data_IF_172162829301
#
_entry.id   IF_172162829301
#
_cell.length_a   1.000
_cell.length_b   1.000
_cell.length_c   1.000
_cell.angle_alpha   90.00
_cell.angle_beta   90.00
_cell.angle_gamma   90.00
#
_symmetry.space_group_name_H-M   'P 1'
#
loop_
_entity.id
_entity.type
_entity.pdbx_description
1 polymer ?
#
# COMPACT_ATOMS: atom_id res chain seq x y z
N UNK A 1 -5.22 -26.62 12.99
CA UNK A 1 -4.47 -26.13 14.01
C UNK A 1 -5.37 -25.56 14.56
N UNK A 2 -5.59 -24.74 15.96
CA UNK A 2 -6.18 -24.21 17.10
C UNK A 2 -5.53 -22.93 17.57
N UNK A 3 -5.70 -21.47 17.19
CA UNK A 3 -5.48 -20.04 18.11
C UNK A 3 -6.58 -19.29 18.50
N UNK A 4 -6.09 -18.92 19.79
CA UNK A 4 -7.39 -17.91 20.49
C UNK A 4 -7.23 -16.66 19.50
N UNK A 5 -6.62 -16.31 19.22
CA UNK A 5 -6.30 -15.10 17.86
C UNK A 5 -5.78 -15.65 17.06
N UNK A 6 -7.05 -15.56 15.91
CA UNK A 6 -6.12 -15.81 14.51
C UNK A 6 -5.95 -14.77 13.63
N UNK A 7 -5.08 -14.05 12.95
CA UNK A 7 -5.11 -12.75 12.27
C UNK A 7 -4.93 -13.11 10.77
N UNK A 8 -6.08 -12.58 9.89
CA UNK A 8 -5.99 -12.60 8.82
C UNK A 8 -5.36 -11.52 7.84
N UNK A 9 -4.32 -11.42 7.14
CA UNK A 9 -3.89 -10.64 6.46
C UNK A 9 -2.42 -9.91 7.35
N UNK A 10 -1.00 -10.06 7.11
CA UNK A 10 0.20 -9.51 7.48
C UNK A 10 0.71 -7.73 6.96
N UNK A 11 -0.66 -7.15 6.49
CA UNK A 11 -0.42 -5.55 6.36
C UNK A 11 -0.20 -4.32 8.06
N UNK A 12 -0.48 -3.62 7.73
CA UNK A 12 0.45 -2.94 8.29
C UNK A 12 -0.12 -2.30 9.57
N UNK A 13 -1.38 -3.22 9.78
CA UNK A 13 -2.10 -3.15 11.45
C UNK A 13 -2.37 -4.70 11.54
N UNK A 14 -2.70 -5.55 10.73
CA UNK A 14 -2.46 -7.35 11.20
C UNK A 14 -1.30 -7.65 11.56
N UNK A 15 -0.21 -7.14 11.05
CA UNK A 15 1.57 -7.36 11.41
C UNK A 15 1.33 -6.75 12.45
N UNK A 16 1.11 -5.37 12.99
CA UNK A 16 1.29 -4.79 14.70
C UNK A 16 0.80 -5.39 15.15
N UNK A 17 -0.44 -5.84 15.39
CA UNK A 17 -1.71 -6.73 15.89
C UNK A 17 -0.79 -7.73 16.18
N UNK A 18 -0.58 -8.63 15.15
CA UNK A 18 0.55 -9.85 15.85
C UNK A 18 1.61 -9.87 16.21
N UNK A 19 2.25 -9.05 15.78
CA UNK A 19 3.75 -8.73 17.32
C UNK A 19 3.26 -7.99 18.29
N UNK A 20 2.49 -7.60 18.63
CA UNK A 20 2.10 -7.03 19.81
C UNK A 20 1.24 -7.71 20.83
N UNK A 21 0.86 -8.58 20.39
CA UNK A 21 0.02 -9.51 20.63
C UNK A 21 0.70 -10.99 21.51
N UNK A 22 1.73 -11.49 20.27
CA UNK A 22 2.88 -12.73 20.33
C UNK A 22 3.49 -12.01 21.39
N UNK A 23 4.30 -11.14 21.40
CA UNK A 23 5.00 -10.56 22.74
C UNK A 23 5.07 -10.84 24.23
N UNK A 24 3.25 -10.71 24.54
CA UNK A 24 2.54 -10.71 25.32
C UNK A 24 1.99 -12.27 26.04
N UNK A 25 1.60 -13.10 24.89
CA UNK A 25 0.91 -14.35 24.74
C UNK A 25 1.42 -15.25 24.42
N UNK A 26 2.30 -15.17 23.73
CA UNK A 26 3.13 -16.48 22.79
C UNK A 26 2.34 -17.06 21.87
N UNK A 27 3.36 -17.61 21.59
CA UNK A 27 3.08 -18.03 19.75
C UNK A 27 1.69 -19.25 19.66
N UNK A 28 1.70 -20.63 21.65
CA UNK A 28 0.19 -21.03 21.56
C UNK A 28 -1.06 -19.87 21.32
N UNK A 29 -0.87 -18.95 21.40
CA UNK A 29 -2.33 -17.91 21.24
C UNK A 29 -2.72 -16.86 20.07
N UNK A 30 -0.97 -16.48 19.56
CA UNK A 30 -1.71 -15.85 17.96
C UNK A 30 -0.82 -16.43 16.68
N UNK A 31 -1.75 -16.43 15.99
CA UNK A 31 -1.41 -17.10 14.60
C UNK A 31 -2.07 -16.06 13.54
N UNK A 32 -0.57 -15.43 12.66
CA UNK A 32 -0.89 -14.67 11.78
C UNK A 32 -0.69 -15.88 10.39
N UNK A 33 -2.29 -15.39 9.43
CA UNK A 33 -2.25 -15.73 8.10
C UNK A 33 -1.58 -15.13 7.22
N UNK A 34 -1.08 -14.94 6.08
CA UNK A 34 -0.65 -14.30 4.68
C UNK A 34 -0.47 -15.26 4.00
N UNK A 35 -0.84 -14.83 2.49
CA UNK A 35 -0.29 -15.21 1.14
C UNK A 35 0.73 -14.86 0.65
N UNK A 36 1.56 -13.91 1.61
CA UNK A 36 2.84 -13.46 1.01
C UNK A 36 4.11 -14.77 2.45
N UNK A 37 5.45 -14.44 2.12
CA UNK A 37 6.24 -15.19 3.23
C UNK A 37 6.87 -13.71 3.63
N UNK A 38 7.01 -12.25 3.02
CA UNK A 38 7.13 -10.93 3.74
C UNK A 38 6.34 -10.08 3.98
N UNK A 39 6.46 -8.93 4.84
CA UNK A 39 6.02 -7.87 4.73
C UNK A 39 7.02 -6.56 4.01
N UNK A 40 6.40 -5.27 3.15
CA UNK A 40 6.58 -4.79 3.07
C UNK A 40 5.78 -3.36 3.17
N UNK A 41 6.32 -2.63 4.03
CA UNK A 41 5.57 -1.34 4.02
C UNK A 41 4.68 -0.69 2.48
N UNK A 42 3.37 -0.92 2.53
CA UNK A 42 2.47 -1.01 1.46
C UNK A 42 2.93 0.79 0.70
N UNK A 43 2.69 1.84 1.84
CA UNK A 43 3.04 3.07 1.23
C UNK A 43 4.42 3.55 0.28
N UNK A 44 5.68 2.62 0.81
CA UNK A 44 6.87 2.42 0.01
C UNK A 44 6.36 1.35 -1.69
N UNK A 45 5.67 0.73 -1.75
CA UNK A 45 5.82 0.05 -3.23
C UNK A 45 5.82 1.34 -4.73
N UNK A 46 5.85 2.55 -4.58
CA UNK A 46 6.07 3.60 -5.47
C UNK A 46 7.18 3.92 -5.56
N UNK A 47 8.27 3.28 -4.59
CA UNK A 47 10.12 3.42 -4.63
C UNK A 47 10.29 2.09 -5.01
N UNK A 48 9.67 0.96 -4.60
CA UNK A 48 9.76 -0.35 -5.39
C UNK A 48 9.69 -0.22 -6.69
N UNK A 49 8.54 0.07 -7.22
CA UNK A 49 8.31 0.63 -8.27
C UNK A 49 9.25 1.37 -9.54
N UNK A 50 9.74 2.61 -8.92
CA UNK A 50 10.81 2.99 -9.15
C UNK A 50 11.95 2.47 -9.63
N UNK A 51 12.06 1.64 -8.64
CA UNK A 51 13.38 0.56 -8.64
C UNK A 51 13.95 1.62 -7.66
N UNK A 52 14.11 3.00 -6.78
CA UNK A 52 14.91 3.33 -5.39
C UNK A 52 14.54 2.70 -4.34
N UNK A 53 14.00 1.19 -4.17
CA UNK A 53 14.03 0.74 -3.43
C UNK A 53 13.76 -0.69 -3.37
N UNK A 54 14.87 -1.62 -2.76
CA UNK A 54 14.95 -2.67 -2.78
C UNK A 54 14.17 -3.73 -2.37
N UNK A 55 13.01 -4.22 -2.65
CA UNK A 55 12.59 -5.56 -1.66
C UNK A 55 13.28 -6.46 -0.87
N UNK A 56 14.41 -6.87 -1.32
CA UNK A 56 15.62 -7.70 -0.91
C UNK A 56 15.74 -7.09 0.29
N UNK A 57 16.08 -5.81 0.32
CA UNK A 57 16.60 -4.97 1.71
C UNK A 57 16.08 -4.82 2.39
N UNK A 58 14.46 -4.85 2.03
CA UNK A 58 13.58 -3.96 2.97
C UNK A 58 12.50 -4.91 3.33
N UNK A 59 12.24 -6.34 2.47
CA UNK A 59 11.29 -6.90 2.76
C UNK A 59 11.70 -7.65 4.54
N UNK A 60 10.59 -7.55 5.14
CA UNK A 60 10.75 -8.33 6.63
C UNK A 60 9.87 -9.66 6.56
N UNK A 61 10.87 -11.08 6.61
CA UNK A 61 10.30 -12.16 6.54
C UNK A 61 9.23 -12.47 7.67
N UNK A 62 8.44 -12.70 7.59
CA UNK A 62 7.04 -13.04 8.23
C UNK A 62 7.68 -14.23 9.62
N UNK A 63 8.32 -15.36 8.94
CA UNK A 63 8.82 -16.37 9.84
C UNK A 63 9.79 -15.93 10.90
N UNK A 64 10.82 -15.12 10.28
CA UNK A 64 11.39 -14.14 11.42
C UNK A 64 10.94 -13.35 12.18
N UNK A 65 9.90 -12.31 11.57
CA UNK A 65 9.19 -12.17 12.50
C UNK A 65 8.09 -12.59 13.61
N UNK A 66 8.04 -13.64 12.92
CA UNK A 66 7.38 -14.70 14.17
C UNK A 66 7.86 -15.53 15.05
N UNK A 67 9.11 -15.63 15.30
CA UNK A 67 9.76 -16.35 15.66
C UNK A 67 9.99 -15.39 17.14
N UNK A 68 10.33 -13.89 16.76
CA UNK A 68 11.49 -12.71 17.32
C UNK A 68 10.13 -12.46 18.00
N UNK A 69 8.86 -11.97 17.88
CA UNK A 69 7.83 -11.83 18.57
C UNK A 69 6.70 -12.71 19.23
N UNK A 70 6.92 -14.09 18.91
CA UNK A 70 6.33 -14.97 19.81
C UNK A 70 4.67 -14.89 19.26
N UNK A 71 4.91 -15.34 18.12
CA UNK A 71 3.43 -15.73 17.68
C UNK A 71 3.66 -16.60 16.25
N UNK A 72 2.55 -17.34 15.76
CA UNK A 72 2.65 -18.58 14.67
C UNK A 72 2.91 -17.66 13.40
N UNK A 73 3.23 -18.23 12.18
CA UNK A 73 2.85 -17.99 11.09
C UNK A 73 1.99 -19.35 10.34
N UNK A 74 1.46 -19.10 9.22
CA UNK A 74 0.77 -19.94 8.59
C UNK A 74 0.87 -19.35 6.89
N UNK A 75 1.47 -19.86 6.22
CA UNK A 75 1.72 -19.07 4.79
C UNK A 75 0.28 -19.39 4.13
N UNK A 76 -0.70 -18.84 3.39
CA UNK A 76 -1.07 -18.81 2.61
C UNK A 76 -2.30 -18.16 2.09
N UNK A 77 -3.43 -18.07 1.19
CA UNK A 77 -4.56 -17.56 1.63
C UNK A 77 -5.83 -18.04 1.57
N UNK A 78 -6.16 -17.23 2.93
CA UNK A 78 -7.45 -17.45 3.66
C UNK A 78 -8.86 -17.71 2.22
N UNK A 79 -9.07 -18.65 2.51
CA UNK A 79 -10.43 -19.18 1.06
C UNK A 79 -11.57 -19.07 1.34
N UNK A 80 -11.76 -19.25 2.69
CA UNK A 80 -13.31 -19.64 3.37
C UNK A 80 -13.70 -19.57 4.62
N UNK A 81 -14.62 -19.07 5.15
CA UNK A 81 -15.07 -18.85 6.66
C UNK A 81 -16.52 -19.42 7.35
N UNK A 82 -16.04 -20.44 7.94
CA UNK A 82 -16.99 -20.92 8.83
C UNK A 82 -16.96 -20.18 9.92
N UNK A 83 -18.23 -19.81 10.50
CA UNK A 83 -18.63 -18.81 11.42
C UNK A 83 -19.20 -19.27 12.71
N UNK A 84 -19.67 -20.63 11.98
CA UNK A 84 -20.82 -20.94 12.97
C UNK A 84 -19.52 -22.51 13.88
N UNK A 85 -18.84 -23.02 13.13
CA UNK A 85 -17.82 -23.79 13.39
C UNK A 85 -16.39 -23.01 14.31
N UNK A 86 -16.35 -21.69 13.77
CA UNK A 86 -15.60 -20.64 14.15
C UNK A 86 -13.59 -21.21 13.45
N UNK A 87 -13.82 -21.55 12.67
CA UNK A 87 -12.53 -21.60 11.33
C UNK A 87 -12.23 -20.78 9.81
N UNK A 88 -11.72 -20.95 9.56
CA UNK A 88 -11.09 -20.59 8.50
C UNK A 88 -10.56 -21.21 7.65
N UNK A 89 -10.80 -21.74 6.59
CA UNK A 89 -10.22 -22.32 5.46
C UNK A 89 -8.68 -21.23 5.00
N UNK A 90 -7.42 -21.98 4.91
CA UNK A 90 -6.25 -22.12 4.15
C UNK A 90 -6.27 -22.49 3.04
N UNK A 91 -6.17 -22.04 1.62
CA UNK A 91 -6.04 -22.52 0.50
C UNK A 91 -4.75 -23.70 0.36
N UNK A 92 -4.85 -24.03 -0.14
CA UNK A 92 -3.40 -25.35 -1.04
C UNK A 92 -2.42 -23.97 -1.38
N UNK A 93 -1.12 -24.48 -1.02
CA UNK A 93 -0.08 -23.65 -1.86
C UNK A 93 0.35 -24.68 -3.37
N UNK A 94 0.42 -24.43 -4.24
CA UNK A 94 0.87 -24.83 -5.34
C UNK A 94 2.45 -24.15 -5.62
N UNK A 95 3.53 -25.09 -6.25
CA UNK A 95 4.93 -24.49 -7.12
C UNK A 95 4.36 -24.15 -8.35
N UNK A 96 4.84 -22.82 -8.63
CA UNK A 96 4.56 -21.98 -9.34
C UNK A 96 4.73 -22.58 -11.21
N UNK A 97 6.03 -23.71 -10.69
CA UNK A 97 6.61 -24.38 -12.01
C UNK A 97 5.77 -25.87 -12.71
N UNK A 98 5.36 -26.42 -11.79
CA UNK A 98 4.55 -27.45 -12.14
C UNK A 98 2.67 -27.76 -11.62
N UNK A 99 2.32 -26.59 -10.89
CA UNK A 99 1.54 -26.64 -10.39
C UNK A 99 1.26 -27.65 -9.20
N UNK A 100 2.41 -28.67 -8.70
CA UNK A 100 2.21 -29.94 -7.45
C UNK A 100 2.40 -28.56 -6.88
N UNK A 101 1.78 -30.16 -5.43
CA UNK A 101 0.91 -29.28 -4.33
C UNK A 101 2.03 -28.85 -3.39
N UNK A 102 2.45 -28.05 -2.97
CA UNK A 102 3.74 -27.46 -1.76
C UNK A 102 3.23 -27.91 -1.06
N UNK A 103 1.79 -27.44 -0.36
CA UNK A 103 1.02 -27.43 0.61
C UNK A 103 -0.15 -27.71 0.64
N UNK A 104 -0.75 -28.31 1.40
CA UNK A 104 -2.38 -28.76 1.33
C UNK A 104 -3.20 -27.62 2.16
N UNK A 105 -5.05 -28.10 1.81
CA UNK A 105 -5.49 -27.08 2.26
C UNK A 105 -5.08 -27.01 3.68
N UNK A 106 -5.83 -26.35 4.34
CA UNK A 106 -5.69 -26.46 6.36
C UNK A 106 -6.64 -25.82 6.52
N UNK A 107 -7.33 -25.95 7.58
CA UNK A 107 -8.50 -25.56 8.73
C UNK A 107 -8.02 -25.17 9.87
N UNK A 108 -7.80 -23.86 10.48
CA UNK A 108 -7.70 -23.26 11.51
C UNK A 108 -8.41 -22.83 12.31
N UNK A 109 -8.85 -23.45 13.84
CA UNK A 109 -9.69 -23.21 14.33
C UNK A 109 -9.08 -21.74 14.90
N UNK A 110 -10.70 -20.78 15.63
CA UNK A 110 -9.95 -19.56 16.36
C UNK A 110 -11.14 -19.90 17.85
N UNK A 111 -10.57 -18.66 19.04
CA UNK A 111 -11.32 -18.38 19.57
C UNK A 111 -11.67 -16.87 19.26
N UNK A 112 -11.10 -15.86 18.48
CA UNK A 112 -11.63 -14.81 17.80
C UNK A 112 -10.60 -14.62 16.21
N UNK A 113 -10.84 -13.88 15.50
CA UNK A 113 -10.51 -13.89 13.94
C UNK A 113 -10.98 -12.26 13.89
N UNK A 114 -9.59 -12.06 13.39
CA UNK A 114 -9.33 -10.56 12.77
C UNK A 114 -9.10 -10.57 11.56
N UNK A 115 -10.14 -10.02 10.43
CA UNK A 115 -9.96 -9.56 9.10
C UNK A 115 -9.20 -8.38 9.63
N UNK A 116 -8.22 -8.12 8.55
CA UNK A 116 -7.17 -7.23 8.09
C UNK A 116 -6.25 -7.57 6.97
N UNK A 117 -6.99 -7.72 6.17
CA UNK A 117 -6.51 -7.93 4.44
C UNK A 117 -6.66 -7.00 3.60
N UNK A 118 -6.92 -5.82 3.73
CA UNK A 118 -6.01 -4.50 3.27
C UNK A 118 -7.22 -4.42 2.25
N UNK A 119 -7.14 -3.44 1.02
CA UNK A 119 -7.76 -3.19 0.01
C UNK A 119 -7.41 -3.38 -1.24
N UNK A 120 -7.95 -3.49 -2.33
CA UNK A 120 -7.21 -3.84 -3.65
C UNK A 120 -7.69 -2.92 -4.70
N UNK A 121 -7.21 -2.17 -5.96
CA UNK A 121 -7.93 -1.39 -6.73
C UNK A 121 -9.17 -2.01 -7.47
N UNK A 122 -9.71 -0.49 -7.60
CA UNK A 122 -10.98 -0.19 -8.21
C UNK A 122 -11.08 0.21 -9.30
N UNK A 123 -11.37 -0.53 -10.09
CA UNK A 123 -11.09 -0.52 -11.87
C UNK A 123 -12.42 0.34 -12.54
N UNK A 124 -13.51 0.79 -11.39
CA UNK A 124 -14.54 1.45 -11.69
C UNK A 124 -15.66 0.69 -12.83
N UNK A 125 -15.33 -0.49 -13.63
CA UNK A 125 -15.61 -1.04 -14.36
C UNK A 125 -15.38 -0.05 -16.08
N UNK A 126 -14.08 0.34 -15.75
CA UNK A 126 -13.73 1.10 -16.70
C UNK A 126 -13.18 -0.12 -17.80
N UNK A 127 -13.27 -0.11 -19.14
CA UNK A 127 -12.91 -1.10 -20.00
C UNK A 127 -11.54 -1.18 -20.48
N UNK A 128 -10.79 -2.47 -20.20
CA UNK A 128 -9.32 -2.45 -20.41
C UNK A 128 -8.41 -1.90 -19.62
N UNK A 129 -9.09 -1.44 -18.33
CA UNK A 129 -8.46 -0.80 -17.01
C UNK A 129 -7.61 -2.15 -16.09
N UNK A 130 -8.22 -2.99 -15.81
CA UNK A 130 -7.96 -4.36 -15.77
C UNK A 130 -6.56 -4.93 -16.18
N UNK A 131 -6.74 -5.04 -17.75
CA UNK A 131 -5.86 -5.89 -19.01
C UNK A 131 -5.00 -5.07 -18.98
N UNK A 132 -4.86 -4.04 -19.02
CA UNK A 132 -3.81 -3.11 -19.65
C UNK A 132 -2.71 -1.56 -19.08
N UNK A 133 -3.42 -2.06 -17.24
CA UNK A 133 -2.53 -1.11 -16.29
C UNK A 133 -1.74 -1.96 -15.35
N UNK A 134 -1.32 -1.32 -14.62
CA UNK A 134 -0.24 -2.12 -13.78
C UNK A 134 -1.10 -1.23 -12.74
N UNK A 135 -1.26 -2.31 -11.11
CA UNK A 135 -2.29 -1.06 -9.95
C UNK A 135 -0.75 -1.91 -9.06
N UNK A 136 -0.65 -0.96 -8.55
CA UNK A 136 0.32 -0.99 -6.88
C UNK A 136 -0.21 -1.45 -5.80
N UNK A 137 -0.78 -2.85 -5.79
CA UNK A 137 -1.26 -3.64 -4.64
C UNK A 137 -0.32 -4.49 -4.09
N UNK A 138 0.39 -4.84 -4.75
CA UNK A 138 1.74 -5.80 -4.09
C UNK A 138 2.79 -5.19 -4.54
N UNK A 139 3.70 -5.95 -4.31
CA UNK A 139 5.00 -5.82 -4.13
C UNK A 139 5.49 -6.32 -5.94
N UNK A 140 4.62 -7.68 -5.96
CA UNK A 140 4.91 -7.97 -7.79
C UNK A 140 4.39 -7.47 -8.26
N UNK A 141 3.49 -6.36 -8.30
CA UNK A 141 2.52 -5.61 -9.27
C UNK A 141 3.95 -4.25 -9.32
N UNK A 142 4.47 -3.79 -8.46
CA UNK A 142 5.68 -2.55 -8.53
C UNK A 142 6.74 -3.76 -9.28
N UNK A 143 7.55 -4.48 -8.68
CA UNK A 143 8.09 -5.57 -9.82
C UNK A 143 7.88 -5.60 -11.03
N UNK A 144 7.19 -5.88 -11.41
CA UNK A 144 6.29 -5.85 -12.71
C UNK A 144 6.27 -4.61 -13.56
N UNK A 145 6.34 -3.71 -13.02
CA UNK A 145 5.96 -2.41 -13.71
C UNK A 145 7.55 -1.61 -13.44
N UNK A 146 8.61 -2.13 -12.93
CA UNK A 146 9.49 -1.80 -13.06
C UNK A 146 10.70 -2.48 -14.26
N UNK A 147 10.05 -3.55 -13.72
CA UNK A 147 10.95 -4.41 -15.00
C UNK A 147 10.41 -4.15 -16.45
N UNK A 148 8.59 -3.58 -16.40
CA UNK A 148 8.70 -3.27 -18.24
C UNK A 148 8.57 -1.86 -17.83
N UNK A 149 8.73 -0.77 -17.34
CA UNK A 149 9.71 0.45 -17.54
C UNK A 149 11.09 0.56 -18.43
N UNK A 150 11.95 -0.45 -17.55
CA UNK A 150 13.43 -1.12 -18.01
C UNK A 150 13.38 -1.39 -19.37
N UNK A 151 12.53 -2.07 -19.72
CA UNK A 151 12.52 -3.00 -21.15
C UNK A 151 12.17 -1.48 -22.23
N UNK A 152 11.10 -0.88 -21.91
CA UNK A 152 11.08 -0.24 -22.57
C UNK A 152 11.65 1.20 -22.90
N UNK A 153 12.61 1.29 -21.68
CA UNK A 153 13.75 2.48 -22.20
C UNK A 153 14.72 1.69 -22.64
N UNK A 154 15.12 0.39 -22.38
CA UNK A 154 15.82 -0.39 -23.62
C UNK A 154 15.54 -0.04 -24.98
N UNK A 155 14.10 -0.96 -25.17
CA UNK A 155 13.92 -0.60 -26.66
C UNK A 155 13.81 0.54 -27.13
N UNK A 156 13.57 1.96 -26.61
CA UNK A 156 13.66 3.14 -26.90
C UNK A 156 15.22 3.98 -27.61
N UNK A 157 15.94 3.57 -26.41
CA UNK A 157 17.68 3.23 -26.61
C UNK A 157 17.78 3.20 -28.03
N UNK A 158 18.02 1.36 -27.82
CA UNK A 158 18.37 0.80 -29.39
C UNK A 158 17.41 1.25 -30.92
N UNK A 159 16.46 1.75 -30.46
CA UNK A 159 15.61 2.42 -31.59
C UNK A 159 16.51 3.85 -31.75
N UNK A 160 17.19 4.35 -31.01
CA UNK A 160 17.55 6.08 -31.72
C UNK A 160 19.14 5.18 -32.18
N UNK A 161 19.40 4.61 -31.84
CA UNK A 161 21.27 3.98 -32.13
C UNK A 161 21.08 3.92 -33.21
N UNK A 162 19.85 2.60 -33.93
CA UNK A 162 19.32 2.60 -34.61
C UNK A 162 19.51 3.56 -36.32
N UNK A 163 19.38 4.65 -35.73
CA UNK A 163 19.25 5.69 -36.75
C UNK A 163 17.83 6.05 -37.37
N UNK A 164 16.75 5.50 -36.46
CA UNK A 164 15.53 5.64 -36.78
C UNK A 164 14.99 7.08 -37.34
N UNK A 165 14.36 7.04 -38.42
CA UNK A 165 13.75 8.22 -38.98
C UNK A 165 12.76 9.31 -38.58
N UNK A 166 12.12 8.09 -37.75
CA UNK A 166 10.72 8.19 -37.50
C UNK A 166 10.24 8.58 -35.94
N UNK A 167 10.22 10.04 -35.68
CA UNK A 167 9.92 10.68 -34.37
C UNK A 167 9.97 10.03 -33.25
N UNK A 168 10.43 10.91 -32.14
CA UNK A 168 11.47 10.68 -30.69
C UNK A 168 10.53 9.42 -30.30
N UNK A 169 11.32 8.67 -30.25
CA UNK A 169 10.77 7.70 -29.49
C UNK A 169 10.64 7.52 -27.97
N UNK A 170 9.80 8.03 -27.29
CA UNK A 170 9.76 8.77 -25.87
C UNK A 170 8.65 7.71 -25.46
N UNK A 171 8.74 7.35 -24.08
CA UNK A 171 8.52 6.41 -22.99
C UNK A 171 7.23 7.39 -22.44
N UNK A 172 6.29 7.24 -23.02
CA UNK A 172 4.75 8.05 -22.40
C UNK A 172 4.49 6.82 -21.16
N UNK A 173 4.28 7.57 -20.29
CA UNK A 173 3.73 6.77 -18.58
C UNK A 173 2.38 7.62 -18.32
N UNK A 174 2.01 6.96 -18.24
CA UNK A 174 -0.01 7.93 -17.99
C UNK A 174 -0.18 6.79 -16.81
N UNK A 175 -0.34 7.71 -15.65
CA UNK A 175 -0.63 7.28 -14.40
C UNK A 175 -2.75 7.94 -14.39
N UNK A 176 -3.08 7.10 -13.80
CA UNK A 176 -4.78 7.52 -13.94
C UNK A 176 -4.92 7.13 -12.08
N UNK A 177 -5.15 8.61 -11.60
CA UNK A 177 -5.39 8.88 -10.67
C UNK A 177 -4.59 9.94 -9.57
N UNK A 178 -4.74 11.03 -9.28
CA UNK A 178 -3.99 12.07 -8.41
C UNK A 178 -4.10 12.28 -6.65
N UNK A 179 -4.43 10.64 -6.58
CA UNK A 179 -4.34 10.81 -4.92
C UNK A 179 -2.94 10.42 -4.96
N UNK A 180 -2.16 10.30 -3.70
CA UNK A 180 -1.16 10.37 -2.98
C UNK A 180 0.04 9.36 -3.72
N UNK A 181 -0.87 7.95 -3.66
CA UNK A 181 0.03 6.99 -4.60
C UNK A 181 0.35 7.48 -6.07
N UNK A 182 -0.69 8.46 -6.70
CA UNK A 182 -0.25 8.39 -8.25
C UNK A 182 0.77 9.82 -8.23
N UNK A 183 0.98 10.62 -7.40
CA UNK A 183 1.57 11.47 -6.85
C UNK A 183 3.15 11.29 -6.54
N UNK A 184 3.17 10.42 -5.33
CA UNK A 184 3.95 10.17 -5.29
C UNK A 184 4.84 9.01 -6.17
N UNK A 185 4.44 8.22 -6.84
CA UNK A 185 4.67 7.32 -8.42
C UNK A 185 5.68 8.41 -9.34
N UNK A 186 4.61 9.48 -9.73
CA UNK A 186 5.35 9.93 -10.71
C UNK A 186 6.23 10.89 -10.22
N UNK A 187 6.19 11.51 -9.13
CA UNK A 187 7.86 12.26 -8.73
C UNK A 187 8.90 11.26 -8.57
N UNK A 188 8.88 9.98 -8.00
CA UNK A 188 9.92 8.90 -8.03
C UNK A 188 10.11 8.60 -9.20
N UNK A 189 9.12 8.24 -9.98
CA UNK A 189 9.62 8.10 -11.57
C UNK A 189 10.49 8.82 -12.28
N UNK A 190 10.13 10.23 -11.91
CA UNK A 190 10.79 11.11 -12.69
C UNK A 190 11.86 11.39 -12.12
N UNK A 191 12.43 11.08 -10.96
CA UNK A 191 13.57 10.83 -10.71
C UNK A 191 14.68 9.55 -10.45
N UNK A 192 13.95 9.03 -10.67
CA UNK A 192 14.43 7.11 -11.08
C UNK A 192 14.99 7.32 -12.95
N UNK A 193 13.95 7.92 -13.54
CA UNK A 193 14.34 8.17 -14.83
C UNK A 193 15.35 9.20 -14.99
N UNK A 194 15.78 9.55 -14.77
CA UNK A 194 17.20 10.80 -14.25
C UNK A 194 18.24 9.87 -14.33
N UNK A 195 18.08 8.85 -13.01
CA UNK A 195 19.13 8.50 -12.32
C UNK A 195 19.22 7.05 -13.77
N UNK A 196 18.60 6.53 -14.36
CA UNK A 196 18.87 5.50 -14.66
C UNK A 196 19.68 5.71 -16.29
N UNK A 197 19.26 6.81 -16.59
CA UNK A 197 19.68 7.79 -17.91
C UNK A 197 21.25 8.04 -17.50
N UNK A 198 21.70 7.66 -16.45
CA UNK A 198 23.52 8.40 -15.85
C UNK A 198 23.80 6.98 -15.77
N UNK A 199 23.14 5.79 -16.06
CA UNK A 199 24.02 4.41 -15.94
C UNK A 199 23.80 2.97 -16.69
N UNK A 200 23.80 4.13 -18.31
CA UNK A 200 24.04 3.45 -19.91
C UNK A 200 22.82 3.43 -20.20
N UNK A 201 22.24 4.73 -20.03
CA UNK A 201 20.98 5.00 -21.51
C UNK A 201 21.40 6.66 -22.27
N UNK A 202 22.75 6.34 -22.56
CA UNK A 202 23.24 7.13 -23.22
C UNK A 202 22.48 8.34 -24.30
N UNK A 203 21.73 7.69 -24.61
CA UNK A 203 21.20 8.37 -26.26
C UNK A 203 19.91 8.78 -25.66
N UNK A 204 19.15 8.57 -24.21
CA UNK A 204 17.92 9.21 -23.97
C UNK A 204 18.14 10.05 -22.81
N UNK A 205 17.13 11.06 -22.66
CA UNK A 205 17.04 12.06 -21.61
C UNK A 205 16.17 11.94 -20.87
N UNK A 206 15.85 11.83 -19.76
CA UNK A 206 14.80 11.16 -18.69
C UNK A 206 14.16 11.69 -18.34
N UNK A 207 14.14 13.57 -18.85
CA UNK A 207 13.03 14.29 -18.76
C UNK A 207 12.44 14.61 -19.36
N UNK A 208 13.37 14.57 -20.84
CA UNK A 208 12.27 14.93 -22.12
C UNK A 208 11.81 13.38 -22.91
N UNK A 209 12.38 12.33 -22.57
CA UNK A 209 12.49 11.31 -23.49
C UNK A 209 11.17 10.16 -22.45
N UNK A 210 11.25 10.75 -21.34
CA UNK A 210 10.24 9.93 -20.25
C UNK A 210 9.12 10.63 -20.17
N UNK A 211 8.01 10.92 -20.61
CA UNK A 211 6.89 11.99 -20.39
C UNK A 211 6.02 11.03 -19.43
N UNK A 212 5.55 11.45 -18.28
CA UNK A 212 4.67 11.30 -17.48
C UNK A 212 3.76 12.07 -17.26
N UNK A 213 2.51 11.54 -17.50
CA UNK A 213 0.84 12.22 -16.99
C UNK A 213 0.20 11.76 -16.28
N UNK A 214 -0.29 12.79 -15.61
CA UNK A 214 -1.48 12.08 -14.49
C UNK A 214 -2.46 12.47 -14.50
N UNK A 215 -3.62 11.35 -14.93
CA UNK A 215 -4.93 11.76 -15.37
C UNK A 215 -5.74 11.88 -14.33
N UNK A 216 -6.60 13.08 -13.63
CA UNK A 216 -7.17 13.07 -12.56
C UNK A 216 -8.62 13.78 -12.37
N UNK A 217 -9.47 12.47 -11.85
CA UNK A 217 -11.33 12.88 -12.51
C UNK A 217 -11.74 13.97 -11.82
N UNK A 218 -10.64 14.12 -10.44
CA UNK A 218 -11.22 15.45 -9.43
C UNK A 218 -10.72 16.77 -10.13
N UNK A 219 -10.99 18.09 -9.89
CA UNK A 219 -10.73 19.45 -10.09
C UNK A 219 -9.06 19.86 -9.50
N UNK A 220 -8.48 18.66 -8.81
CA UNK A 220 -7.08 18.75 -8.62
C UNK A 220 -6.33 17.86 -7.89
N UNK A 221 -5.13 17.42 -8.15
CA UNK A 221 -4.59 16.08 -7.59
C UNK A 221 -4.67 16.66 -5.82
N UNK A 222 -4.48 15.85 -5.03
CA UNK A 222 -4.78 15.51 -3.82
C UNK A 222 -6.29 15.92 -3.16
N UNK A 223 -7.08 15.73 -4.06
CA UNK A 223 -8.40 16.57 -3.44
C UNK A 223 -8.92 16.33 -1.86
N UNK A 224 -8.67 15.43 -1.86
CA UNK A 224 -8.99 15.39 0.14
C UNK A 224 -8.29 16.03 1.39
N UNK A 225 -7.26 16.90 0.81
CA UNK A 225 -5.97 17.07 1.20
C UNK A 225 -6.45 18.86 1.52
N UNK A 226 -5.96 19.61 2.12
CA UNK A 226 -6.30 20.82 1.72
C UNK A 226 -5.64 21.61 0.74
N UNK A 227 -6.63 22.84 0.30
CA UNK A 227 -5.90 23.59 -1.16
C UNK A 227 -4.22 23.68 -1.32
N UNK A 228 -4.17 24.49 0.00
CA UNK A 228 -2.61 24.67 -0.53
C UNK A 228 -1.82 23.06 -0.64
N UNK A 229 -1.92 22.56 -0.17
CA UNK A 229 -1.16 21.12 -0.43
C UNK A 229 -1.45 20.51 -1.82
N UNK A 230 -2.06 20.44 -2.34
CA UNK A 230 -2.45 20.24 -4.21
C UNK A 230 -2.11 21.11 -4.67
N UNK A 231 -1.98 22.83 -4.30
CA UNK A 231 -1.66 23.50 -5.38
C UNK A 231 -0.11 23.51 -5.02
N UNK A 232 0.56 23.39 -3.62
CA UNK A 232 1.96 23.08 -3.61
C UNK A 232 2.76 21.65 -4.50
N UNK A 233 1.56 21.01 -4.73
CA UNK A 233 2.31 19.64 -4.83
C UNK A 233 2.17 19.44 -6.51
N UNK A 234 1.11 20.27 -7.41
CA UNK A 234 0.92 20.66 -8.56
C UNK A 234 1.81 21.49 -9.12
N UNK A 235 2.57 22.24 -8.54
CA UNK A 235 3.74 23.52 -8.87
C UNK A 235 4.94 22.53 -8.76
N UNK A 236 4.96 21.82 -7.78
CA UNK A 236 6.73 20.34 -7.51
C UNK A 236 6.12 19.54 -8.68
N UNK A 237 5.36 19.14 -9.33
CA UNK A 237 5.49 17.90 -10.25
C UNK A 237 5.26 18.80 -11.21
N UNK A 238 4.95 19.99 -11.89
CA UNK A 238 5.33 20.81 -13.05
C UNK A 238 6.33 21.07 -13.43
N UNK A 239 6.97 21.47 -11.66
CA UNK A 239 8.68 22.11 -12.34
C UNK A 239 9.67 20.63 -12.08
N UNK A 240 8.97 19.49 -12.10
CA UNK A 240 9.75 18.06 -12.32
C UNK A 240 9.18 17.80 -13.82
N UNK A 241 8.69 18.32 -14.52
CA UNK A 241 8.05 18.04 -15.94
C UNK A 241 7.34 17.30 -16.25
N UNK A 242 6.02 16.71 -14.76
CA UNK A 242 5.21 15.92 -14.70
C UNK A 242 3.85 16.82 -15.15
N UNK A 243 3.37 16.43 -16.32
CA UNK A 243 2.18 17.03 -16.69
C UNK A 243 0.92 16.43 -15.83
N UNK A 244 0.08 17.69 -14.99
CA UNK A 244 -1.16 16.88 -14.61
C UNK A 244 -2.59 17.35 -15.18
N UNK A 245 -3.39 16.61 -15.27
CA UNK A 245 -4.79 17.09 -15.91
C UNK A 245 -5.88 16.30 -15.23
N UNK A 246 -6.65 17.49 -14.58
CA UNK A 246 -7.37 17.37 -13.79
C UNK A 246 -8.86 17.56 -14.65
N UNK A 247 -9.53 17.03 -13.95
CA UNK A 247 -10.95 17.07 -14.43
C UNK A 247 -11.24 15.98 -15.30
N UNK A 248 -10.19 15.03 -15.57
CA UNK A 248 -10.14 13.91 -16.57
C UNK A 248 -10.71 12.71 -16.62
N UNK A 249 -11.75 12.27 -16.58
CA UNK A 249 -12.58 11.34 -16.71
C UNK A 249 -12.16 10.21 -17.50
N UNK A 250 -11.52 9.33 -17.04
CA UNK A 250 -11.25 7.81 -18.17
C UNK A 250 -12.24 6.84 -18.49
N UNK A 251 -12.20 6.50 -19.69
CA UNK A 251 -13.62 6.09 -19.87
C UNK A 251 -13.10 4.67 -20.52
N UNK A 252 -11.85 4.54 -21.00
CA UNK A 252 -11.43 3.60 -21.60
C UNK A 252 -9.96 3.47 -21.45
N UNK A 253 -9.54 1.93 -21.79
CA UNK A 253 -8.04 2.16 -21.83
C UNK A 253 -7.51 1.13 -23.38
N UNK A 254 -6.52 1.20 -23.78
CA UNK A 254 -6.07 0.53 -24.97
C UNK A 254 -4.60 0.02 -24.63
N UNK A 255 -3.85 -1.00 -25.10
CA UNK A 255 -2.48 -1.26 -25.01
C UNK A 255 -1.56 0.06 -25.38
N UNK A 256 -1.75 0.81 -25.86
CA UNK A 256 -1.04 2.37 -26.33
C UNK A 256 -1.59 3.30 -26.06
N UNK A 257 -2.69 3.38 -25.79
CA UNK A 257 -3.08 4.88 -25.28
C UNK A 257 -4.99 4.92 -24.23
N UNK A 258 -5.00 6.00 -23.82
CA UNK A 258 -5.83 6.10 -22.65
C UNK A 258 -6.81 7.41 -23.50
N UNK A 259 -8.38 6.95 -23.50
CA UNK A 259 -9.23 7.30 -23.45
C UNK A 259 -9.74 8.40 -22.37
N UNK A 260 -10.38 9.49 -22.51
CA UNK A 260 -11.32 10.27 -21.55
C UNK A 260 -12.39 10.54 -22.03
N UNK A 261 -13.33 10.84 -21.16
CA UNK A 261 -15.02 11.17 -21.66
C UNK A 261 -15.60 12.14 -22.37
N UNK A 262 -14.46 12.81 -23.01
CA UNK A 262 -14.16 14.24 -24.01
C UNK A 262 -13.77 13.10 -25.43
N UNK A 263 -13.30 11.96 -25.37
CA UNK A 263 -12.55 11.56 -26.35
C UNK A 263 -11.39 11.79 -26.77
N UNK A 264 -10.71 12.85 -25.69
CA UNK A 264 -9.10 12.92 -26.21
C UNK A 264 -8.15 11.75 -25.22
N UNK A 265 -7.75 11.40 -26.72
CA UNK A 265 -6.80 10.78 -26.68
C UNK A 265 -5.61 11.19 -25.56
N UNK A 266 -5.18 10.12 -25.05
CA UNK A 266 -3.63 9.88 -24.61
C UNK A 266 -2.87 9.14 -24.72
N UNK A 267 -1.47 9.13 -25.58
CA UNK A 267 -0.85 7.94 -25.45
C UNK A 267 -0.50 7.83 -24.30
N UNK A 268 -0.09 5.86 -24.35
CA UNK A 268 0.51 5.61 -23.62
C UNK A 268 0.83 4.15 -23.29
N UNK A 269 2.69 4.01 -23.64
CA UNK A 269 3.37 2.98 -23.59
C UNK A 269 3.32 1.99 -22.36
N UNK A 270 3.24 2.93 -21.06
CA UNK A 270 2.66 2.32 -19.80
C UNK A 270 1.80 2.97 -19.02
N UNK A 271 0.95 1.68 -18.40
CA UNK A 271 -0.10 2.87 -17.65
C UNK A 271 -0.39 2.14 -16.37
N UNK A 272 -0.28 3.64 -15.45
CA UNK A 272 -0.77 2.68 -14.08
C UNK A 272 -2.11 2.92 -13.56
N UNK A 273 -2.99 2.42 -12.37
CA UNK A 273 -3.75 2.65 -12.33
C UNK A 273 -4.07 2.93 -10.84
N UNK A 274 -4.01 4.18 -10.50
CA UNK A 274 -3.73 4.60 -8.79
C UNK A 274 -5.26 5.27 -8.41
N UNK A 275 -6.50 5.10 -9.19
CA UNK A 275 -7.92 6.25 -9.27
C UNK A 275 -8.39 5.31 -8.26
N UNK A 276 -8.11 4.41 -7.20
CA UNK A 276 -9.34 4.52 -6.16
C UNK A 276 -9.31 2.45 -5.55
N UNK A 277 -9.63 2.49 -4.47
CA UNK A 277 -9.48 0.90 -3.33
C UNK A 277 -10.47 0.48 -3.77
N UNK A 278 -11.25 -0.86 -3.69
CA UNK A 278 -11.94 -0.99 -2.94
C UNK A 278 -11.60 -2.77 -1.96
N UNK A 279 -12.30 -3.19 -1.02
CA UNK A 279 -12.52 -4.33 -0.23
C UNK A 279 -12.02 -5.42 -0.96
N UNK A 280 -10.93 -6.53 -0.88
CA UNK A 280 -11.10 -7.43 -1.81
C UNK A 280 -12.41 -8.74 -1.47
N UNK A 281 -12.78 -9.22 -3.06
CA UNK A 281 -13.81 -9.41 -3.25
C UNK A 281 -13.75 -11.11 -2.49
N UNK A 282 -13.06 -11.45 -1.68
CA UNK A 282 -13.04 -12.84 -0.63
C UNK A 282 -14.43 -12.35 0.36
N UNK A 283 -14.15 -10.84 0.87
CA UNK A 283 -15.16 -10.07 1.86
C UNK A 283 -16.48 -10.42 1.67
N UNK A 284 -16.96 -10.75 -0.15
CA UNK A 284 -18.23 -10.57 -0.52
C UNK A 284 -18.96 -12.53 -0.32
N UNK A 285 -17.69 -12.75 -0.40
CA UNK A 285 -17.76 -15.13 -0.27
C UNK A 285 -17.97 -15.23 1.22
N UNK A 286 -17.61 -14.26 1.97
CA UNK A 286 -17.48 -14.90 3.59
C UNK A 286 -19.12 -14.95 4.57
N UNK A 287 -20.04 -14.54 3.84
CA UNK A 287 -21.13 -14.41 4.73
C UNK A 287 -21.15 -13.31 5.70
N UNK A 288 -20.55 -12.32 5.65
CA UNK A 288 -20.52 -11.32 6.62
C UNK A 288 -20.98 -9.91 6.11
N UNK A 289 -21.94 -9.13 6.39
CA UNK A 289 -22.21 -8.14 6.54
C UNK A 289 -21.54 -7.17 6.12
N UNK A 290 -21.71 -6.55 4.94
CA UNK A 290 -20.54 -6.03 3.65
C UNK A 290 -21.33 -4.22 3.76
N UNK A 291 -20.80 -3.31 3.57
CA UNK A 291 -20.96 -1.89 3.08
C UNK A 291 -20.67 -1.83 1.69
N UNK A 292 -21.60 -1.05 0.91
CA UNK A 292 -21.39 -0.85 0.11
C UNK A 292 -20.25 -1.20 -1.47
N UNK A 293 -19.12 -0.57 -0.86
CA UNK A 293 -17.58 -0.77 -1.34
C UNK A 293 -16.61 -2.24 -0.66
N UNK A 294 -17.90 -2.58 -0.38
CA UNK A 294 -17.29 -4.35 -0.21
C UNK A 294 -16.68 -3.99 1.38
N UNK A 295 -16.28 -3.70 1.86
CA UNK A 295 -15.77 -3.71 3.75
C UNK A 295 -16.50 -4.39 4.17
N UNK A 296 -16.28 -5.04 5.28
CA UNK A 296 -16.88 -5.36 6.62
C UNK A 296 -17.31 -4.61 7.19
N UNK A 297 -18.97 -4.36 7.54
CA UNK A 297 -18.93 -3.57 8.76
C UNK A 297 -18.95 -4.18 10.33
N UNK A 298 -18.36 -3.15 10.81
CA UNK A 298 -18.24 -2.84 12.41
C UNK A 298 -18.71 -2.38 12.90
N UNK A 299 -18.95 -2.71 14.38
CA UNK A 299 -19.15 -1.74 15.55
C UNK A 299 -17.84 -0.74 16.05
N UNK A 300 -18.47 0.37 16.66
CA UNK A 300 -17.58 1.35 17.24
C UNK A 300 -15.61 -0.06 17.98
N UNK A 301 -16.40 -1.40 18.49
CA UNK A 301 -15.66 -1.65 19.06
C UNK A 301 -14.74 -2.71 18.27
N UNK A 302 -14.76 -2.22 16.99
CA UNK A 302 -13.94 -3.14 15.74
C UNK A 302 -14.77 -4.51 15.78
N UNK A 303 -15.68 -5.07 16.03
CA UNK A 303 -16.25 -6.61 16.03
C UNK A 303 -17.48 -6.11 14.52
N UNK A 304 -17.56 -7.16 14.04
CA UNK A 304 -18.43 -7.37 13.18
C UNK A 304 -19.75 -7.49 13.37
N UNK A 305 -20.61 -6.51 12.36
CA UNK A 305 -21.93 -6.33 13.13
C UNK A 305 -22.51 -8.12 12.85
N UNK A 306 -23.00 -8.41 13.86
CA UNK A 306 -23.83 -10.59 14.14
C UNK A 306 -22.96 -10.99 14.24
N UNK A 307 -21.24 -10.81 14.15
CA UNK A 307 -20.65 -11.75 14.90
C UNK A 307 -19.66 -11.96 16.31
N UNK A 308 -19.48 -12.00 16.90
CA UNK A 308 -19.22 -11.95 18.49
C UNK A 308 -17.69 -12.37 18.55
N UNK A 309 -17.14 -13.05 17.93
CA UNK A 309 -15.83 -13.31 17.65
C UNK A 309 -15.09 -13.03 16.58
N UNK A 310 -15.65 -12.40 15.47
CA UNK A 310 -15.35 -11.60 14.05
C UNK A 310 -15.03 -10.16 14.09
N UNK A 311 -13.13 -9.80 14.04
CA UNK A 311 -13.13 -8.66 13.62
C UNK A 311 -12.34 -7.73 12.87
N UNK A 312 -12.57 -6.73 12.64
CA UNK A 312 -12.17 -6.30 11.05
C UNK A 312 -11.41 -5.29 11.31
N UNK A 313 -10.09 -4.78 10.89
CA UNK A 313 -9.66 -2.99 10.45
C UNK A 313 -8.74 -3.14 9.59
N UNK A 314 -8.40 -2.01 9.14
CA UNK A 314 -7.76 -1.22 8.02
C UNK A 314 -8.74 -1.24 7.03
N UNK A 315 -8.47 -0.74 5.92
CA UNK A 315 -8.96 -0.77 4.42
C UNK A 315 -10.05 -1.59 4.05
N UNK A 316 -10.19 -2.97 4.88
CA UNK A 316 -11.27 -3.58 4.37
C UNK A 316 -12.78 -3.94 5.71
N UNK A 317 -11.95 -2.72 6.53
CA UNK A 317 -13.13 -2.35 7.69
C UNK A 317 -13.84 -1.29 7.26
N UNK A 318 -15.02 -0.68 7.13
CA UNK A 318 -16.10 -0.17 7.32
C UNK A 318 -16.59 0.36 8.68
N UNK A 319 -16.08 0.99 9.27
CA UNK A 319 -15.55 1.25 10.57
C UNK A 319 -16.14 2.88 10.62
N UNK A 320 -17.29 3.04 11.77
CA UNK A 320 -17.41 4.46 12.22
C UNK A 320 -17.18 4.42 13.47
N UNK A 321 -16.42 5.60 14.07
CA UNK A 321 -15.22 5.58 15.56
C UNK A 321 -16.95 5.95 16.67
N UNK A 322 -15.98 5.93 17.56
CA UNK A 322 -16.97 5.88 19.23
C UNK A 322 -17.90 7.73 18.72
N UNK A 323 -17.36 8.82 18.15
CA UNK A 323 -18.27 9.70 17.80
C UNK A 323 -18.79 10.15 16.21
N UNK A 324 -18.98 9.11 15.96
CA UNK A 324 -19.80 9.01 14.51
C UNK A 324 -19.17 9.50 13.50
N UNK A 325 -18.00 9.08 13.52
CA UNK A 325 -16.80 9.46 12.29
C UNK A 325 -16.73 8.52 11.58
N UNK A 326 -16.49 8.53 9.88
CA UNK A 326 -16.02 7.19 8.80
C UNK A 326 -14.87 7.15 9.28
N UNK A 327 -14.13 6.40 9.72
CA UNK A 327 -12.52 6.10 9.53
C UNK A 327 -12.13 6.01 8.30
N UNK A 328 -11.13 6.82 7.65
CA UNK A 328 -10.26 6.96 6.43
C UNK A 328 -9.65 5.37 6.50
N UNK A 329 -9.46 5.10 5.35
CA UNK A 329 -9.25 3.75 4.49
C UNK A 329 -7.10 4.27 4.64
N UNK A 330 -6.49 4.54 5.57
CA UNK A 330 -5.14 5.22 5.81
C UNK A 330 -4.33 4.21 6.88
N UNK A 331 -3.12 4.00 6.89
CA UNK A 331 -2.13 2.94 7.09
C UNK A 331 -2.33 3.55 8.77
N UNK A 332 -2.26 4.98 9.52
CA UNK A 332 -2.30 5.16 10.65
C UNK A 332 -3.73 5.07 11.28
N UNK A 333 -4.83 4.50 10.50
CA UNK A 333 -6.18 3.94 11.13
C UNK A 333 -5.17 2.87 11.58
N UNK A 334 -5.22 2.00 10.57
CA UNK A 334 -5.02 0.57 10.62
C UNK A 334 -3.85 0.44 11.92
N UNK A 335 -2.82 0.91 11.82
CA UNK A 335 -2.00 1.03 13.38
C UNK A 335 -3.06 1.89 14.58
N UNK A 336 -3.93 2.51 14.53
CA UNK A 336 -4.75 2.83 16.06
C UNK A 336 -5.93 1.66 16.51
N UNK A 337 -6.58 1.08 14.61
CA UNK A 337 -7.30 -0.06 15.76
C UNK A 337 -6.42 -1.57 15.84
N UNK A 338 -5.15 -1.25 15.33
CA UNK A 338 -4.58 -2.51 15.79
C UNK A 338 -4.07 -2.58 17.22
N UNK A 339 -3.95 -0.98 18.01
CA UNK A 339 -3.58 -1.12 19.63
C UNK A 339 -5.03 -0.89 20.13
N UNK A 340 -5.97 -0.64 19.58
CA UNK A 340 -7.08 -0.70 20.48
C UNK A 340 -7.88 -2.02 20.69
N UNK A 341 -7.23 -3.09 19.21
CA UNK A 341 -7.62 -4.59 19.45
C UNK A 341 -6.41 -5.47 20.55
N UNK A 342 -5.41 -4.99 20.97
CA UNK A 342 -4.82 -5.22 21.19
C UNK A 342 -4.99 -5.26 23.14
N UNK A 343 -5.07 -3.70 23.54
CA UNK A 343 -5.52 -3.88 24.81
C UNK A 343 -7.03 -4.32 24.94
N UNK A 344 -7.59 -5.25 23.90
CA UNK A 344 -9.32 -5.41 23.71
C UNK A 344 -8.95 -6.82 24.22
N UNK A 345 -7.92 -7.46 23.45
CA UNK A 345 -7.47 -9.16 23.56
C UNK A 345 -6.90 -9.56 24.70
N UNK A 346 -5.95 -8.67 25.11
CA UNK A 346 -4.97 -8.75 26.72
C UNK A 346 -6.06 -9.13 28.00
N UNK A 347 -6.85 -8.09 27.64
CA UNK A 347 -8.04 -7.91 28.76
C UNK A 347 -8.89 -9.36 28.35
N UNK A 348 -9.58 -9.77 27.07
CA UNK A 348 -9.98 -10.82 26.64
C UNK A 348 -9.36 -12.55 27.58
N UNK A 349 -8.09 -12.28 27.44
CA UNK A 349 -7.07 -13.48 27.44
C UNK A 349 -6.49 -13.56 29.00
N UNK A 350 -7.28 -12.64 29.87
CA UNK A 350 -6.99 -12.35 31.18
C UNK A 350 -9.01 -12.82 31.79
N UNK A 351 -9.63 -13.21 31.34
CA UNK A 351 -10.72 -13.61 31.62
C UNK A 351 -11.65 -11.88 31.86
N UNK A 352 -11.22 -10.37 31.27
CA UNK A 352 -12.08 -9.77 32.13
C UNK A 352 -12.77 -9.17 30.54
N UNK A 353 -14.10 -8.48 31.10
CA UNK A 353 -15.25 -7.37 29.55
C UNK A 353 -13.96 -7.21 28.67
N UNK A 354 -14.36 -7.06 27.46
CA UNK A 354 -14.09 -6.25 26.40
C UNK A 354 -13.73 -4.97 26.60
N UNK A 355 -12.73 -4.36 26.27
CA UNK A 355 -12.99 -2.63 26.46
C UNK A 355 -14.24 -1.51 26.24
N UNK A 356 -14.49 -1.29 27.04
CA UNK A 356 -15.72 -0.38 26.98
C UNK A 356 -15.74 0.62 26.49
N UNK A 357 -14.57 1.51 26.63
CA UNK A 357 -14.77 2.62 25.51
C UNK A 357 -14.42 2.17 23.95
N UNK A 358 -15.44 2.51 23.38
CA UNK A 358 -14.99 2.48 22.00
C UNK A 358 -14.10 3.11 21.21
N UNK A 359 -13.89 2.71 20.07
CA UNK A 359 -12.25 3.45 19.20
C UNK A 359 -12.75 4.63 18.99
N UNK A 360 -11.96 5.34 19.00
CA UNK A 360 -11.76 6.84 18.65
C UNK A 360 -10.69 6.87 17.76
N UNK A 361 -11.24 7.45 16.59
CA UNK A 361 -9.60 7.75 15.30
C UNK A 361 -9.91 9.14 15.64
N UNK A 362 -8.30 9.35 15.57
CA UNK A 362 -6.97 10.53 15.84
C UNK A 362 -6.50 10.57 14.41
N UNK A 363 -6.82 11.95 13.38
CA UNK A 363 -6.53 12.28 12.47
C UNK A 363 -4.94 13.42 12.96
N UNK A 364 -3.75 12.46 12.66
CA UNK A 364 -2.49 13.14 12.98
C UNK A 364 -1.81 14.15 11.27
N UNK A 365 -3.17 14.46 10.49
CA UNK A 365 -2.49 14.77 9.26
C UNK A 365 -2.10 13.52 8.50
N UNK A 366 -1.72 14.32 6.86
CA UNK A 366 -1.40 13.64 6.03
C UNK A 366 0.05 13.82 5.19
N UNK A 367 0.77 13.52 4.79
CA UNK A 367 2.27 13.62 4.34
C UNK A 367 2.51 12.85 3.05
N UNK A 368 2.92 13.78 2.15
CA UNK A 368 2.83 13.06 0.35
C UNK A 368 4.54 13.20 -0.49
N UNK A 369 5.18 12.60 -0.22
CA UNK A 369 6.32 12.51 -0.72
C UNK A 369 6.13 13.29 -2.69
N UNK A 370 7.50 14.19 -2.65
CA UNK A 370 6.60 14.81 -4.19
C UNK A 370 8.20 14.93 -4.49
N UNK A 371 8.67 13.30 -4.48
CA UNK A 371 10.39 12.94 -4.50
C UNK A 371 11.17 13.42 -3.62
N UNK A 372 12.76 12.88 -3.49
CA UNK A 372 13.52 12.51 -2.31
C UNK A 372 14.31 13.15 -1.81
N UNK A 373 13.63 15.24 -2.16
CA UNK A 373 13.90 16.51 -1.43
C UNK A 373 13.34 17.09 -0.83
N UNK A 374 11.65 16.56 -1.35
CA UNK A 374 10.49 17.45 -1.28
C UNK A 374 9.13 16.36 -0.79
N UNK A 375 8.78 16.58 0.43
CA UNK A 375 7.82 16.04 0.89
C UNK A 375 6.37 17.31 1.41
N UNK A 376 5.01 17.69 0.96
CA UNK A 376 4.01 18.33 1.15
C UNK A 376 2.95 17.31 2.00
N UNK A 377 2.31 18.36 2.93
CA UNK A 377 1.47 17.57 3.78
C UNK A 377 0.84 18.69 4.65
N UNK A 378 -0.30 18.13 5.46
CA UNK A 378 -1.03 19.02 6.81
C UNK A 378 -1.09 18.19 7.67
N UNK A 379 -0.51 18.90 8.93
CA UNK A 379 -0.93 17.92 10.05
C UNK A 379 -1.44 19.05 11.11
N UNK A 380 -2.61 17.73 11.69
CA UNK A 380 -3.25 18.26 12.54
C UNK A 380 -2.98 18.14 14.15
N UNK A 381 -2.72 19.74 14.27
CA UNK A 381 -2.14 19.49 15.60
C UNK A 381 -3.80 19.74 16.28
N UNK A 382 -3.66 18.69 17.71
CA UNK A 382 -4.57 18.45 19.16
C UNK A 382 -5.04 19.55 19.74
N UNK A 383 -4.68 20.62 19.18
CA UNK A 383 -5.12 22.10 20.27
C UNK A 383 -5.83 22.80 18.65
N UNK A 384 -7.32 22.39 18.74
CA UNK A 384 -8.29 23.35 18.61
C UNK A 384 -8.46 23.00 16.47
N UNK A 385 -7.98 22.14 15.87
CA UNK A 385 -8.65 22.25 14.39
C UNK A 385 -7.87 22.75 13.64
N UNK A 386 -6.68 23.74 13.87
CA UNK A 386 -5.61 24.01 12.93
C UNK A 386 -4.75 23.00 12.14
N UNK A 387 -4.92 23.25 11.03
CA UNK A 387 -4.36 22.18 10.19
C UNK A 387 -2.70 23.17 9.52
N UNK A 388 -1.88 22.50 10.24
CA UNK A 388 -0.40 23.09 9.33
C UNK A 388 -0.15 23.07 8.55
N UNK A 389 0.03 23.51 7.23
CA UNK A 389 1.06 22.93 6.46
C UNK A 389 2.46 23.11 6.49
N UNK A 390 3.16 22.08 6.07
CA UNK A 390 4.53 21.73 5.90
C UNK A 390 4.90 21.62 4.47
N UNK A 391 6.20 21.76 4.30
CA UNK A 391 7.09 21.41 2.96
C UNK A 391 8.61 21.36 3.49
N UNK A 392 9.11 20.70 2.35
CA UNK A 392 10.43 20.73 2.32
C UNK A 392 11.03 19.19 2.94
N UNK A 393 11.98 19.67 3.72
CA UNK A 393 13.13 18.64 4.87
C UNK A 393 12.43 18.14 6.33
N UNK A 394 11.56 19.57 6.52
CA UNK A 394 10.53 19.19 8.00
C UNK A 394 9.69 17.81 7.33
N UNK A 395 9.34 18.17 6.49
CA UNK A 395 7.65 17.14 5.84
C UNK A 395 8.74 15.76 5.44
N UNK A 396 9.46 16.05 4.74
CA UNK A 396 10.24 14.68 4.50
C UNK A 396 10.74 13.54 5.94
N UNK A 397 11.52 14.45 7.14
CA UNK A 397 11.73 13.86 8.31
C UNK A 397 10.67 13.42 8.86
N UNK A 398 9.65 14.06 8.93
CA UNK A 398 8.07 13.40 9.35
C UNK A 398 7.49 12.42 8.38
N UNK A 399 7.91 12.62 7.04
CA UNK A 399 7.46 11.10 6.03
C UNK A 399 8.46 9.60 6.74
N UNK A 400 9.75 10.22 6.74
CA UNK A 400 10.25 9.18 7.62
C UNK A 400 10.43 8.26 8.80
N UNK A 401 9.38 9.62 9.61
CA UNK A 401 9.50 8.54 10.74
C UNK A 401 8.07 7.98 11.29
N UNK A 402 7.07 8.11 9.97
CA UNK A 402 6.30 7.40 10.09
C UNK A 402 6.42 5.99 9.93
N UNK A 403 7.23 5.64 9.03
CA UNK A 403 7.80 4.62 8.26
C UNK A 403 8.79 3.42 9.41
N UNK A 404 9.86 4.52 10.35
CA UNK A 404 10.32 4.04 11.65
C UNK A 404 9.56 3.87 12.61
N UNK A 405 8.38 4.32 13.09
CA UNK A 405 7.32 3.84 13.72
C UNK A 405 6.52 2.87 13.54
N UNK A 406 6.62 2.16 12.28
CA UNK A 406 5.82 1.06 11.84
C UNK A 406 6.91 0.01 12.38
N UNK A 407 8.53 0.10 11.50
CA UNK A 407 9.35 -1.14 12.22
C UNK A 407 9.74 -0.91 13.40
N UNK A 408 9.72 -0.13 14.34
CA UNK A 408 9.66 0.21 15.82
C UNK A 408 8.54 -0.73 16.24
N UNK A 409 7.16 -0.83 15.86
CA UNK A 409 6.09 -1.60 16.41
C UNK A 409 6.53 -2.89 16.33
N UNK A 410 7.14 -3.13 14.93
CA UNK A 410 7.08 -4.73 14.13
C UNK A 410 8.72 -5.17 14.84
N UNK A 411 9.48 -4.63 15.10
CA UNK A 411 11.22 -5.58 15.01
C UNK A 411 11.74 -4.66 16.65
N UNK A 412 10.86 -3.53 17.11
CA UNK A 412 11.24 -3.04 18.71
C UNK A 412 12.60 -1.63 18.24
N UNK A 413 12.82 -1.19 19.27
CA UNK A 413 13.59 0.12 19.25
C UNK A 413 14.96 -0.01 18.89
N UNK A 414 15.68 -1.01 19.35
CA UNK A 414 17.18 -1.17 19.15
C UNK A 414 17.23 -1.31 17.44
N UNK A 415 16.43 -2.56 17.34
CA UNK A 415 16.87 -3.00 15.68
C UNK A 415 16.23 -1.83 14.94
N UNK A 416 15.15 -1.06 14.75
CA UNK A 416 14.95 0.22 14.02
C UNK A 416 15.95 1.03 14.07
N UNK A 417 16.26 1.58 15.20
CA UNK A 417 17.48 2.11 14.90
C UNK A 417 19.02 2.11 14.09
N UNK A 418 19.20 0.56 14.78
CA UNK A 418 20.16 0.03 13.85
C UNK A 418 19.89 -0.18 12.43
N UNK A 419 18.61 -0.71 11.61
CA UNK A 419 18.65 -0.25 10.43
C UNK A 419 18.05 0.52 9.89
N UNK A 420 17.76 2.03 10.75
CA UNK A 420 17.91 3.60 10.09
C UNK A 420 19.20 3.72 10.38
N UNK A 421 20.18 3.41 10.80
CA UNK A 421 21.40 3.27 10.69
C UNK A 421 22.26 3.16 9.18
N UNK A 422 22.04 1.58 9.43
CA UNK A 422 22.64 1.00 8.15
C UNK A 422 22.07 1.55 6.44
N UNK A 423 20.56 1.62 6.81
CA UNK A 423 20.00 2.68 5.73
C UNK A 423 20.63 3.53 5.10
N UNK A 424 21.06 4.25 6.15
CA UNK A 424 21.56 5.66 5.68
C UNK A 424 23.12 5.76 5.19
N UNK A 425 23.58 4.69 5.64
CA UNK A 425 25.31 4.45 5.11
C UNK A 425 24.88 3.47 3.93
N UNK A 426 24.27 2.70 3.57
CA UNK A 426 23.92 2.24 2.45
C UNK A 426 23.48 2.94 1.40
N UNK A 427 22.85 3.68 1.58
CA UNK A 427 21.76 5.14 0.18
C UNK A 427 23.42 5.94 -0.10
N UNK A 428 24.34 5.93 0.66
CA UNK A 428 25.86 6.65 0.00
C UNK A 428 26.63 5.97 -0.61
N UNK A 429 26.51 4.62 -0.74
CA UNK A 429 27.12 3.63 -1.01
C UNK A 429 26.64 2.58 -2.61
N UNK A 430 25.84 2.74 -2.44
CA UNK A 430 24.96 2.12 -3.20
C UNK A 430 24.09 3.13 -4.53
N UNK A 431 23.91 3.30 -6.09
CA UNK A 431 23.43 3.27 -6.85
C UNK A 431 21.71 4.08 -6.59
N UNK A 432 21.79 4.65 -7.01
CA UNK A 432 20.45 5.29 -6.49
C UNK A 432 19.02 4.40 -6.98
N UNK A 433 19.26 3.81 -7.73
CA UNK A 433 18.02 2.69 -8.90
C UNK A 433 18.39 1.46 -8.98
N UNK A 434 17.54 0.31 -9.36
CA UNK A 434 17.84 -0.84 -9.21
C UNK A 434 17.87 -1.17 -10.48
N UNK A 435 19.01 -1.86 -11.53
CA UNK A 435 19.38 -2.02 -12.80
C UNK A 435 18.70 -3.33 -13.00
N UNK A 436 18.47 -4.33 -11.55
CA UNK A 436 18.55 -5.70 -12.37
C UNK A 436 17.62 -6.55 -11.35
#
# INVERSE_FOLDING_TARGET
>A
LRSEFVIVGGGAGGLELACKLGRKLGPSKVTLVDSRLYHIWKPSLHEVAAGTLDIHQEGLSYQMLAHDNGFNFVFGPMTALDAASKSITVGAILAASDNDEVLPERRIHYGSLVLAVGSTSNYFGVPGAKEHTISLNATEDAERFRLRMLRLMLAAEQEREGGGEGGSPGLDVVIIGGGATGVELAAELREASSAYVNYGFDQLDGKRDVRITILEGAPRVLAPLPEKVSLAATDLLGKRGIRVVPNCRVTEIHPDRVIDKDGKVYPAKLCVWAAGIKAPDLLATLGLPTAKGGQVEVDAHLRVKGAADIYALGDCAACVDGKGNAVPPRAQAAHQQADYLVTSFIRKSKGHPPQERPYEYRDYGSLVSVGRDTSVGSLMGSLRGASWFVQGTMARLMYTSLHLMHHRAVLGTMRTGVLALARFLVRRATPLVKLH
#
